data_IF_387839044427
#
_entry.id   IF_387839044427
#
_cell.length_a   1.000
_cell.length_b   1.000
_cell.length_c   1.000
_cell.angle_alpha   90.00
_cell.angle_beta   90.00
_cell.angle_gamma   90.00
#
_symmetry.space_group_name_H-M   'P 1'
#
loop_
_entity.id
_entity.type
_entity.pdbx_description
1 polymer ?
#
# COMPACT_ATOMS: atom_id res chain seq x y z
N UNK A 1 35.72 -16.18 -4.11
CA UNK A 1 33.76 -15.88 -4.30
C UNK A 1 33.57 -15.07 -3.23
N UNK A 2 32.55 -14.52 -4.39
CA UNK A 2 31.86 -13.26 -3.07
C UNK A 2 30.48 -13.72 -2.74
N UNK A 3 30.35 -13.42 -1.26
CA UNK A 3 28.91 -13.80 -0.72
C UNK A 3 27.65 -13.00 -1.62
N UNK A 4 26.95 -13.77 -2.06
CA UNK A 4 25.89 -12.78 -2.62
C UNK A 4 24.94 -12.44 -1.40
N UNK A 5 24.91 -11.37 -0.86
CA UNK A 5 24.08 -10.97 0.29
C UNK A 5 22.54 -10.58 -0.51
N UNK A 6 21.65 -11.63 -0.97
CA UNK A 6 20.35 -11.74 -1.03
C UNK A 6 19.74 -10.65 0.35
N UNK A 7 19.51 -8.73 -0.40
CA UNK A 7 18.96 -8.44 0.83
C UNK A 7 17.34 -9.06 0.89
N UNK A 8 17.09 -9.24 1.93
CA UNK A 8 15.90 -9.78 2.16
C UNK A 8 14.57 -9.02 1.86
N UNK A 9 13.52 -9.60 0.87
CA UNK A 9 12.85 -8.78 0.27
C UNK A 9 12.31 -7.86 1.22
N UNK A 10 12.06 -6.54 0.89
CA UNK A 10 10.84 -5.30 1.65
C UNK A 10 9.58 -5.88 1.02
N UNK A 11 8.62 -6.05 1.98
CA UNK A 11 7.36 -6.62 2.08
C UNK A 11 6.55 -5.58 2.52
N UNK A 12 7.17 -3.99 2.25
CA UNK A 12 6.36 -2.76 2.37
C UNK A 12 5.14 -2.32 0.94
N UNK A 13 5.40 -3.55 0.57
CA UNK A 13 4.75 -3.11 -1.37
C UNK A 13 3.62 -3.44 -0.90
N UNK A 14 2.22 -2.32 -1.52
CA UNK A 14 1.07 -2.66 -1.57
C UNK A 14 0.59 -4.28 -1.78
N UNK A 15 0.40 -4.83 -1.70
CA UNK A 15 -0.77 -6.01 -1.82
C UNK A 15 -2.83 -5.61 -1.75
N UNK A 16 -3.80 -6.98 -2.59
CA UNK A 16 -4.58 -6.61 -2.59
C UNK A 16 -5.40 -5.50 -2.36
N UNK A 17 -4.61 -4.64 -3.69
CA UNK A 17 -5.19 -3.09 -3.76
C UNK A 17 -6.81 -3.36 -4.26
N UNK A 18 -7.76 -2.66 -3.76
CA UNK A 18 -9.62 -2.72 -3.71
C UNK A 18 -9.69 -0.70 -4.48
N UNK A 19 -9.89 -0.81 -5.34
CA UNK A 19 -10.75 0.45 -5.30
C UNK A 19 -12.18 0.38 -5.48
N UNK A 20 -13.02 1.84 -4.36
CA UNK A 20 -14.68 1.71 -4.48
C UNK A 20 -14.34 3.36 -4.42
N UNK A 21 -15.49 3.79 -4.72
CA UNK A 21 -16.63 4.98 -4.86
C UNK A 21 -16.59 5.34 -3.65
N UNK A 22 -16.44 7.03 -3.85
CA UNK A 22 -17.04 7.46 -2.21
C UNK A 22 -18.12 8.21 -2.20
N UNK A 23 -18.64 8.85 -1.47
CA UNK A 23 -20.19 9.61 -1.36
C UNK A 23 -20.36 10.71 -2.49
N UNK A 24 -19.20 10.79 -3.22
CA UNK A 24 -19.16 11.79 -4.38
C UNK A 24 -18.33 10.55 -5.45
N UNK A 25 -18.85 10.79 -6.60
CA UNK A 25 -18.69 10.36 -7.96
C UNK A 25 -17.21 10.71 -8.57
N UNK A 26 -16.87 12.12 -7.92
CA UNK A 26 -15.21 12.63 -8.20
C UNK A 26 -14.42 11.90 -7.37
N UNK A 27 -14.89 11.40 -6.03
CA UNK A 27 -14.20 10.81 -4.64
C UNK A 27 -14.06 8.81 -5.80
N UNK A 28 -12.67 8.30 -5.17
CA UNK A 28 -12.21 7.34 -5.33
C UNK A 28 -11.51 7.04 -3.80
N UNK A 29 -12.12 5.90 -3.34
CA UNK A 29 -11.09 5.41 -1.94
C UNK A 29 -10.18 4.40 -2.90
N UNK A 30 -9.10 4.45 -2.28
CA UNK A 30 -8.14 3.32 -2.46
C UNK A 30 -7.60 2.71 -0.93
N UNK A 31 -7.70 1.22 -0.91
CA UNK A 31 -7.36 0.78 0.21
C UNK A 31 -6.26 -0.66 -0.17
N UNK A 32 -5.29 -1.04 0.59
CA UNK A 32 -4.77 -1.80 0.21
C UNK A 32 -3.89 -2.26 1.86
N UNK A 33 -3.37 -3.70 1.40
CA UNK A 33 -2.58 -4.39 3.01
C UNK A 33 -0.52 -4.02 2.86
N UNK A 34 -0.31 -4.02 3.34
CA UNK A 34 0.95 -4.47 2.93
C UNK A 34 1.30 -5.53 3.82
N UNK A 35 2.69 -5.92 3.96
CA UNK A 35 2.63 -7.30 5.11
C UNK A 35 3.88 -6.78 5.82
N UNK A 36 4.33 -5.90 6.03
CA UNK A 36 5.43 -4.90 6.72
C UNK A 36 4.33 -3.56 7.34
N UNK A 37 5.28 -3.23 8.36
CA UNK A 37 4.70 -1.86 8.88
C UNK A 37 5.54 -0.68 8.02
N UNK A 38 4.61 0.30 7.54
CA UNK A 38 4.94 1.29 6.74
C UNK A 38 4.85 3.11 7.52
N UNK A 39 5.63 3.88 7.22
CA UNK A 39 5.63 5.11 8.08
C UNK A 39 4.37 6.04 6.98
N UNK A 40 4.53 6.07 5.63
CA UNK A 40 3.16 6.63 5.04
C UNK A 40 2.54 5.76 4.05
N UNK A 41 1.50 6.41 3.79
CA UNK A 41 0.61 5.58 2.75
C UNK A 41 0.06 6.47 1.70
N UNK A 42 0.84 6.72 0.96
CA UNK A 42 0.57 7.52 -0.41
C UNK A 42 -0.06 7.04 -2.23
N UNK A 43 -0.89 8.11 -2.05
CA UNK A 43 -1.76 7.70 -3.83
C UNK A 43 -1.02 8.46 -4.47
N UNK A 44 -0.24 8.15 -5.59
CA UNK A 44 -0.12 9.25 -6.45
C UNK A 44 -0.85 8.84 -7.74
N UNK A 45 -1.16 10.22 -8.39
CA UNK A 45 -2.34 9.92 -9.40
C UNK A 45 -2.41 11.39 -9.90
N UNK A 46 -3.03 10.70 -11.66
CA UNK A 46 -3.29 11.94 -12.16
C UNK A 46 -4.45 11.57 -13.40
N UNK A 47 -4.47 12.11 -14.58
CA UNK A 47 -5.32 12.02 -16.07
C UNK A 47 -4.46 11.47 -17.22
N UNK A 48 -2.82 11.60 -17.24
CA UNK A 48 -2.28 11.93 -17.99
C UNK A 48 -1.01 11.19 -17.54
N UNK A 49 -0.72 10.27 -16.91
CA UNK A 49 0.12 9.13 -16.15
C UNK A 49 1.49 9.69 -15.78
N UNK A 50 1.67 11.23 -15.69
CA UNK A 50 2.37 12.05 -14.77
C UNK A 50 2.34 12.02 -13.53
N UNK A 51 1.45 11.37 -12.80
CA UNK A 51 2.09 10.96 -10.88
C UNK A 51 1.85 12.11 -10.32
N UNK A 52 1.54 13.57 -10.86
CA UNK A 52 1.79 14.97 -10.41
C UNK A 52 0.99 15.38 -9.20
N UNK A 53 -0.07 14.43 -8.31
CA UNK A 53 -1.35 14.59 -7.90
C UNK A 53 -0.79 13.63 -6.62
N UNK A 54 -1.30 13.80 -5.38
CA UNK A 54 -0.92 12.92 -4.13
C UNK A 54 -2.10 13.08 -3.04
N UNK A 55 -2.42 12.12 -2.69
CA UNK A 55 -3.68 11.80 -1.25
C UNK A 55 -2.36 10.97 -0.28
N UNK A 56 -2.43 11.66 1.01
CA UNK A 56 -1.96 10.85 2.43
C UNK A 56 -3.05 10.08 2.55
N UNK A 57 -3.05 8.79 2.44
CA UNK A 57 -4.04 8.49 3.20
C UNK A 57 -3.46 7.71 4.93
N UNK A 58 -4.95 7.11 5.68
CA UNK A 58 -4.58 6.58 6.79
C UNK A 58 -3.84 5.22 6.82
N UNK A 59 -3.64 4.83 7.77
CA UNK A 59 -2.63 3.57 8.09
C UNK A 59 -3.12 2.54 9.42
N UNK A 60 -3.30 1.97 9.69
CA UNK A 60 -4.12 1.43 10.71
C UNK A 60 -3.35 -0.20 10.29
N UNK A 61 -2.84 -1.08 11.98
CA UNK A 61 -2.42 -1.95 12.08
C UNK A 61 -3.05 -3.33 12.07
N UNK A 62 -3.27 -4.64 11.36
CA UNK A 62 -4.61 -5.25 11.92
C UNK A 62 -3.92 -6.66 11.82
N UNK A 63 -3.66 -7.05 12.95
CA UNK A 63 -2.71 -8.22 14.00
C UNK A 63 -3.82 -9.19 13.90
N UNK A 64 -3.45 -10.11 12.75
CA UNK A 64 -3.94 -11.65 12.98
C UNK A 64 -3.84 -12.15 13.82
N UNK A 65 -4.36 -12.46 14.76
CA UNK A 65 -4.17 -13.35 16.27
C UNK A 65 -4.44 -14.60 16.04
N UNK A 66 -3.98 -15.20 15.00
CA UNK A 66 -4.03 -16.74 14.18
C UNK A 66 -2.86 -17.61 15.37
N UNK A 67 -3.69 -18.45 15.70
CA UNK A 67 -2.81 -19.51 16.08
C UNK A 67 -2.79 -20.54 15.07
N UNK A 68 -2.56 -20.20 14.00
CA UNK A 68 -2.20 -21.36 12.61
C UNK A 68 -1.56 -22.12 13.29
N UNK A 69 -2.00 -23.87 12.92
CA UNK A 69 -1.25 -24.81 13.40
C UNK A 69 -1.22 -25.25 12.10
#
# INVERSE_FOLDING_TARGET
>A
MGSIVSSDPFFGQPEQIHLSYGLDPTLMIVTCITLNEVNDFIVEYDQFDMFNKREIGSISIFQDSGSEK
#
